data_IF_954200749079
#
_entry.id   IF_954200749079
#
_cell.length_a   1.000
_cell.length_b   1.000
_cell.length_c   1.000
_cell.angle_alpha   90.00
_cell.angle_beta   90.00
_cell.angle_gamma   90.00
#
_symmetry.space_group_name_H-M   'P 1'
#
loop_
_entity.id
_entity.type
_entity.pdbx_description
1 polymer ?
#
# COMPACT_ATOMS: atom_id res chain seq x y z
N UNK A 1 26.83 -2.70 7.18
CA UNK A 1 26.00 -2.26 6.56
C UNK A 1 25.53 -0.63 5.88
N UNK A 2 26.12 -0.33 4.92
CA UNK A 2 26.19 0.93 4.45
C UNK A 2 24.85 1.25 3.41
N UNK A 3 23.63 2.02 4.02
CA UNK A 3 22.78 2.56 2.67
C UNK A 3 23.14 2.90 2.19
N UNK A 4 23.12 2.82 0.67
CA UNK A 4 23.57 3.44 -0.17
C UNK A 4 22.57 5.17 -0.53
N UNK A 5 23.22 6.16 -0.37
CA UNK A 5 22.80 7.24 -0.83
C UNK A 5 22.24 8.12 0.96
N UNK A 6 22.33 7.49 1.53
CA UNK A 6 22.50 8.28 2.78
C UNK A 6 23.36 9.21 3.17
N UNK A 7 22.71 10.53 3.54
CA UNK A 7 23.07 11.76 4.14
C UNK A 7 24.04 11.33 5.12
N UNK A 8 25.09 11.86 5.27
CA UNK A 8 26.37 11.84 6.59
C UNK A 8 25.70 12.69 7.73
N UNK A 9 24.57 12.10 8.75
CA UNK A 9 24.32 12.77 10.09
C UNK A 9 25.07 12.43 10.97
N UNK A 10 26.08 13.20 11.46
CA UNK A 10 26.90 12.90 12.67
C UNK A 10 26.24 13.23 13.92
N UNK A 11 25.15 13.73 14.17
CA UNK A 11 24.38 13.76 15.83
C UNK A 11 23.68 12.69 15.72
N UNK A 12 22.92 11.96 15.26
CA UNK A 12 21.54 11.31 15.43
C UNK A 12 21.30 10.54 13.76
N UNK A 13 20.80 9.44 13.81
CA UNK A 13 20.11 8.81 12.90
C UNK A 13 18.78 9.34 12.68
N UNK A 14 18.26 10.31 11.59
CA UNK A 14 16.90 10.38 11.32
C UNK A 14 15.89 9.15 10.94
N UNK A 15 16.15 7.60 10.58
CA UNK A 15 15.77 6.84 10.31
C UNK A 15 15.16 5.87 11.79
N UNK A 16 15.82 6.33 12.92
CA UNK A 16 15.00 6.03 14.11
C UNK A 16 14.17 6.88 14.64
N UNK A 17 13.25 5.83 14.36
CA UNK A 17 11.48 6.28 15.49
C UNK A 17 11.74 6.49 16.46
N UNK A 18 11.60 8.33 16.97
CA UNK A 18 11.29 8.41 18.60
C UNK A 18 9.80 7.72 19.27
N UNK A 19 9.24 7.45 18.14
CA UNK A 19 7.78 7.54 18.89
C UNK A 19 7.10 6.40 17.63
N UNK A 20 6.06 5.47 18.30
CA UNK A 20 5.17 4.45 17.39
C UNK A 20 4.28 5.59 16.83
N UNK A 21 4.24 5.15 15.23
CA UNK A 21 3.05 6.21 14.59
C UNK A 21 1.71 5.16 14.85
N UNK A 22 0.68 6.13 14.56
CA UNK A 22 -0.49 5.53 14.73
C UNK A 22 -0.51 4.82 13.24
N UNK A 23 -0.21 5.12 12.11
CA UNK A 23 -0.59 4.91 10.50
C UNK A 23 1.19 4.24 10.03
N UNK A 24 1.82 3.43 9.39
CA UNK A 24 3.02 3.17 8.82
C UNK A 24 2.89 2.59 7.94
N UNK A 25 3.13 2.94 6.57
CA UNK A 25 3.15 3.05 5.13
C UNK A 25 4.37 2.84 4.29
N UNK A 26 4.06 1.97 3.29
CA UNK A 26 5.21 1.41 2.33
C UNK A 26 4.54 1.83 1.02
N UNK A 27 5.15 2.56 0.19
CA UNK A 27 4.93 2.81 -1.27
C UNK A 27 5.40 2.04 -2.42
N UNK A 28 4.92 1.73 -3.24
CA UNK A 28 5.19 1.14 -4.90
C UNK A 28 5.21 -0.57 -4.45
N UNK A 29 4.27 -0.93 -3.12
CA UNK A 29 4.13 -2.42 -3.27
C UNK A 29 3.41 -3.18 -4.29
N UNK A 30 3.83 -4.40 -4.79
CA UNK A 30 3.21 -5.56 -5.83
C UNK A 30 1.38 -5.37 -6.06
N UNK A 31 1.43 -5.41 -4.25
CA UNK A 31 -0.13 -6.00 -4.06
C UNK A 31 -0.63 -4.71 -2.65
N UNK A 32 -1.77 -4.34 -2.42
CA UNK A 32 -2.64 -3.35 -1.61
C UNK A 32 -2.78 -4.92 -0.33
N UNK A 33 -2.30 -4.50 0.96
CA UNK A 33 -2.81 -5.26 2.19
C UNK A 33 -2.48 -3.85 3.05
N UNK A 34 -3.33 -4.73 4.47
CA UNK A 34 -3.17 -3.60 5.31
C UNK A 34 -3.42 -4.92 6.75
N UNK A 35 -2.97 -3.88 7.64
CA UNK A 35 -3.08 -4.91 9.14
C UNK A 35 -2.82 -3.76 9.80
N UNK A 36 -3.98 -3.87 11.23
CA UNK A 36 -3.22 -3.41 12.72
C UNK A 36 -2.70 -4.47 13.55
N UNK A 37 -1.71 -3.61 14.04
CA UNK A 37 -0.60 -4.39 15.30
C UNK A 37 -1.03 -3.63 16.51
N UNK A 38 -0.51 -4.57 17.52
CA UNK A 38 -0.54 -4.22 18.76
C UNK A 38 0.46 -4.50 19.08
N UNK A 39 1.63 -3.20 20.48
CA UNK A 39 2.36 -3.49 20.76
C UNK A 39 2.59 -3.79 21.75
N UNK A 40 3.65 -3.90 22.65
CA UNK A 40 3.64 -4.71 24.09
C UNK A 40 3.19 -3.79 25.19
N UNK A 41 3.49 -2.12 25.07
CA UNK A 41 2.48 -0.85 25.54
C UNK A 41 1.37 -0.43 25.24
N UNK A 42 0.53 -1.51 24.40
CA UNK A 42 -1.14 -1.15 24.29
C UNK A 42 -0.78 -0.06 22.81
N UNK A 43 0.67 0.08 22.16
CA UNK A 43 0.45 1.09 21.18
C UNK A 43 -0.61 0.28 20.05
N UNK A 44 -1.25 0.69 18.95
CA UNK A 44 -2.32 0.40 18.04
C UNK A 44 -1.23 1.10 16.44
N UNK A 45 -0.92 0.38 15.70
CA UNK A 45 -0.28 0.71 14.46
C UNK A 45 -1.43 0.23 13.63
N UNK A 46 -1.21 0.84 12.19
CA UNK A 46 -1.98 0.55 11.05
C UNK A 46 -0.91 0.56 10.06
N UNK A 47 -0.68 -0.65 9.77
CA UNK A 47 0.20 -0.97 8.63
C UNK A 47 -0.29 -1.07 7.20
N UNK A 48 0.33 -0.33 6.47
CA UNK A 48 -0.47 -0.13 4.65
C UNK A 48 0.67 -0.27 3.65
N UNK A 49 0.12 -1.29 2.86
CA UNK A 49 1.23 -1.24 1.53
C UNK A 49 0.35 -1.03 0.41
N UNK A 50 0.85 0.39 0.24
CA UNK A 50 0.36 1.45 -1.19
C UNK A 50 0.94 0.52 -2.04
N UNK A 51 -0.42 0.06 -3.24
CA UNK A 51 0.09 -0.90 -4.32
C UNK A 51 0.51 0.33 -5.80
N UNK A 52 1.36 -0.13 -6.56
CA UNK A 52 1.50 0.87 -7.49
C UNK A 52 0.56 0.70 -8.39
N UNK A 53 0.38 2.60 -8.34
CA UNK A 53 -1.26 2.74 -9.10
C UNK A 53 -0.71 2.64 -10.56
N UNK A 54 0.19 2.62 -11.40
CA UNK A 54 0.21 2.44 -12.24
C UNK A 54 -0.06 1.16 -13.35
N UNK A 55 0.33 0.51 -12.46
CA UNK A 55 -0.05 -1.28 -13.02
C UNK A 55 -1.28 -1.78 -12.01
N UNK A 56 -1.83 -1.31 -10.96
CA UNK A 56 -2.87 -2.09 -10.06
C UNK A 56 -4.47 -0.83 -10.73
N UNK A 57 -3.85 0.44 -10.88
CA UNK A 57 -4.91 1.49 -10.58
C UNK A 57 -5.94 1.25 -9.29
N UNK A 58 -5.31 1.09 -8.14
CA UNK A 58 -5.41 1.02 -6.48
C UNK A 58 -4.66 1.84 -5.58
N UNK A 59 -6.15 2.79 -5.39
CA UNK A 59 -5.76 3.48 -4.02
C UNK A 59 -6.23 3.40 -3.08
N UNK A 60 -5.73 3.88 -1.67
CA UNK A 60 -6.02 3.34 -0.11
C UNK A 60 -6.72 4.26 0.69
N UNK A 61 -7.71 3.90 0.59
CA UNK A 61 -8.60 4.89 1.52
C UNK A 61 -8.36 4.70 3.14
N UNK A 62 -8.23 5.34 4.09
CA UNK A 62 -7.82 5.27 5.57
C UNK A 62 -9.17 6.07 6.04
N UNK A 63 -9.86 5.45 7.08
CA UNK A 63 -11.01 6.08 8.18
C UNK A 63 -9.97 6.38 9.06
N UNK A 64 -10.04 7.64 9.64
CA UNK A 64 -9.21 8.39 10.17
C UNK A 64 -9.31 8.31 12.15
N UNK A 65 -10.78 7.80 12.42
CA UNK A 65 -11.55 7.21 13.39
C UNK A 65 -11.09 6.04 13.85
N UNK A 66 -11.35 5.11 12.79
CA UNK A 66 -11.29 3.64 13.43
C UNK A 66 -10.11 2.48 12.87
N UNK A 67 -9.02 3.82 12.23
CA UNK A 67 -7.95 2.88 11.20
C UNK A 67 -8.14 1.44 9.88
N UNK A 68 -9.52 1.73 10.01
CA UNK A 68 -9.85 0.83 8.94
C UNK A 68 -9.39 1.80 7.58
N UNK A 69 -8.89 0.11 6.52
CA UNK A 69 -8.10 0.61 5.54
C UNK A 69 -8.96 -0.06 4.21
N UNK A 70 -9.21 0.60 3.06
CA UNK A 70 -9.91 -0.73 2.24
C UNK A 70 -9.42 -0.01 0.64
N UNK A 71 -8.95 -1.01 0.03
CA UNK A 71 -8.36 -0.44 -1.27
C UNK A 71 -9.69 0.05 -2.79
N UNK A 72 -9.61 1.21 -3.53
CA UNK A 72 -10.51 1.90 -3.93
C UNK A 72 -9.89 1.66 -5.25
N UNK A 73 -10.20 0.49 -6.51
CA UNK A 73 -9.72 0.34 -7.75
C UNK A 73 -10.83 1.16 -8.96
N UNK A 74 -9.99 1.53 -9.57
CA UNK A 74 -10.37 2.22 -10.89
C UNK A 74 -10.57 1.30 -12.28
N UNK A 75 -11.59 1.07 -12.76
CA UNK A 75 -11.85 0.49 -14.01
C UNK A 75 -12.50 1.30 -15.30
N UNK A 76 -11.85 1.49 -16.44
CA UNK A 76 -12.44 1.91 -17.45
C UNK A 76 -13.10 1.03 -18.60
N UNK A 77 -14.23 0.77 -19.19
CA UNK A 77 -14.06 0.35 -20.49
C UNK A 77 -13.11 0.69 -21.14
N UNK A 78 -12.38 -0.90 -21.76
CA UNK A 78 -11.20 -0.57 -22.51
C UNK A 78 -11.52 -1.00 -24.16
N UNK A 79 -11.25 -0.78 -25.41
CA UNK A 79 -11.49 -1.62 -26.14
C UNK A 79 -11.25 -3.58 -26.17
N UNK A 80 -12.81 -3.88 -25.48
CA UNK A 80 -12.80 -5.35 -25.86
C UNK A 80 -12.49 -5.71 -26.65
N UNK A 81 -11.54 -5.88 -27.62
CA UNK A 81 -11.44 -7.19 -28.67
C UNK A 81 -12.97 -8.28 -28.09
N UNK A 82 -14.29 -8.43 -28.50
CA UNK A 82 -14.94 -8.88 -28.44
C UNK A 82 -14.50 -10.21 -29.29
N UNK A 83 -13.38 -11.20 -30.01
CA UNK A 83 -13.91 -11.91 -30.28
C UNK A 83 -14.07 -13.46 -29.89
N UNK A 84 -15.61 -12.92 -29.93
CA UNK A 84 -16.65 -14.39 -29.32
C UNK A 84 -16.83 -14.99 -30.67
N UNK A 85 -15.84 -16.56 -30.24
CA UNK A 85 -16.11 -17.26 -31.36
C UNK A 85 -17.43 -17.92 -31.75
N UNK A 86 -18.41 -17.84 -32.23
CA UNK A 86 -19.59 -18.34 -32.84
C UNK A 86 -19.15 -19.85 -33.41
N UNK A 87 -19.15 -20.50 -32.43
CA UNK A 87 -19.47 -21.98 -32.56
C UNK A 87 -20.77 -22.48 -33.06
N UNK A 88 -20.70 -22.29 -34.43
CA UNK A 88 -22.16 -22.86 -35.33
C UNK A 88 -21.85 -24.37 -35.00
N UNK A 89 -22.55 -25.21 -33.90
CA UNK A 89 -22.92 -26.23 -34.37
C UNK A 89 -23.56 -26.62 -34.83
N UNK A 90 -23.28 -27.71 -35.36
CA UNK A 90 -24.11 -28.40 -36.80
C UNK A 90 -25.10 -30.02 -35.90
#
# INVERSE_FOLDING_TARGET
PSLPGCYPFYKSDPFILTDCPHVYFCGNAPRFQSKLLKGEDGQQVLLVTVPVFSTTQTACLVNLRDLSCQPISFSGFGAEDDDGDMEVGH
#
